data_IF_707885988131
#
_entry.id   IF_707885988131
#
_cell.length_a   1.000
_cell.length_b   1.000
_cell.length_c   1.000
_cell.angle_alpha   90.00
_cell.angle_beta   90.00
_cell.angle_gamma   90.00
#
_symmetry.space_group_name_H-M   'P 1'
#
loop_
_entity.id
_entity.type
_entity.pdbx_description
1 polymer ?
#
# COMPACT_ATOMS: atom_id res chain seq x y z
N UNK A 1 -22.64 23.36 31.78
CA UNK A 1 -22.51 21.75 31.71
C UNK A 1 -21.55 21.63 30.35
N UNK A 2 -21.13 22.46 29.61
CA UNK A 2 -19.89 22.18 28.00
C UNK A 2 -19.20 23.00 28.46
N UNK A 3 -19.14 24.19 29.35
CA UNK A 3 -18.28 25.25 29.79
C UNK A 3 -17.04 24.45 30.65
N UNK A 4 -18.00 23.39 31.50
CA UNK A 4 -17.55 22.77 32.68
C UNK A 4 -16.59 21.12 32.30
N UNK A 5 -16.56 20.89 31.34
CA UNK A 5 -15.94 20.11 31.36
C UNK A 5 -14.68 20.44 29.88
N UNK A 6 -14.37 21.01 29.56
CA UNK A 6 -13.60 21.92 28.30
C UNK A 6 -12.33 20.93 28.54
N UNK A 7 -11.74 21.21 29.76
CA UNK A 7 -10.34 20.31 30.22
C UNK A 7 -10.41 18.66 30.01
N UNK A 8 -11.61 18.21 30.10
CA UNK A 8 -11.49 16.77 29.62
C UNK A 8 -11.61 16.46 28.44
N UNK A 9 -12.27 17.41 27.31
CA UNK A 9 -12.53 17.16 26.11
C UNK A 9 -10.98 17.59 25.63
N UNK A 10 -10.17 18.42 25.98
CA UNK A 10 -8.90 18.57 25.47
C UNK A 10 -8.10 17.55 25.03
N UNK A 11 -8.28 16.68 26.51
CA UNK A 11 -7.27 15.60 26.27
C UNK A 11 -7.76 14.51 25.23
N UNK A 12 -8.82 14.12 25.48
CA UNK A 12 -9.52 13.41 23.97
C UNK A 12 -9.10 13.55 22.28
N UNK A 13 -9.37 15.31 22.76
CA UNK A 13 -8.74 15.74 21.35
C UNK A 13 -7.54 15.11 20.99
N UNK A 14 -6.41 15.78 21.99
CA UNK A 14 -4.98 15.42 21.77
C UNK A 14 -5.04 14.14 21.75
N UNK A 15 -5.26 12.50 22.12
CA UNK A 15 -5.26 11.48 21.87
C UNK A 15 -5.67 11.19 19.92
N UNK A 16 -6.81 12.05 20.09
CA UNK A 16 -7.29 11.75 18.97
C UNK A 16 -5.96 12.04 17.99
N UNK A 17 -5.66 13.50 17.83
CA UNK A 17 -4.41 14.13 16.91
C UNK A 17 -3.03 13.32 17.04
N UNK A 18 -2.54 12.56 17.91
CA UNK A 18 -2.11 11.69 18.43
C UNK A 18 -2.09 10.30 17.35
N UNK A 19 -3.14 9.84 17.78
CA UNK A 19 -3.59 8.99 16.93
C UNK A 19 -3.54 9.09 15.26
N UNK A 20 -3.96 10.28 15.24
CA UNK A 20 -4.04 10.40 13.61
C UNK A 20 -2.82 10.85 12.65
N UNK A 21 -2.16 11.50 13.82
CA UNK A 21 -0.58 11.29 13.41
C UNK A 21 0.20 9.94 12.94
N UNK A 22 -0.21 9.06 13.95
CA UNK A 22 0.47 8.02 13.74
C UNK A 22 0.20 7.33 13.16
N UNK A 23 -1.33 7.34 13.06
CA UNK A 23 -1.97 6.41 11.61
C UNK A 23 -1.18 7.44 9.85
N UNK A 24 -1.02 8.34 10.00
CA UNK A 24 -0.38 9.13 9.10
C UNK A 24 1.23 8.60 8.55
N UNK A 25 1.69 8.59 10.07
CA UNK A 25 3.63 8.47 10.27
C UNK A 25 3.37 6.48 9.37
N UNK A 26 2.29 5.62 10.18
CA UNK A 26 2.21 4.38 9.56
C UNK A 26 2.06 3.63 8.11
N UNK A 27 1.26 4.57 7.85
CA UNK A 27 1.23 4.88 5.86
C UNK A 27 2.39 5.26 5.29
N UNK A 28 3.02 6.47 5.93
CA UNK A 28 4.02 7.06 4.93
C UNK A 28 5.20 5.96 5.68
N UNK A 29 5.38 5.70 6.40
CA UNK A 29 6.84 4.15 6.77
C UNK A 29 6.39 3.09 5.52
N UNK A 30 5.24 2.54 5.98
CA UNK A 30 5.14 1.82 5.28
C UNK A 30 5.19 1.59 3.91
N UNK A 31 4.89 2.87 3.42
CA UNK A 31 4.89 3.11 1.64
C UNK A 31 6.78 3.37 1.56
N UNK A 32 7.15 4.19 2.29
CA UNK A 32 8.58 3.95 2.03
C UNK A 32 9.49 3.00 2.43
N UNK A 33 9.42 2.07 3.42
CA UNK A 33 10.13 0.61 3.45
C UNK A 33 9.72 -0.23 2.32
N UNK A 34 8.17 -0.21 1.30
CA UNK A 34 8.00 -0.79 0.28
C UNK A 34 9.00 -0.27 -0.93
N UNK A 35 8.97 1.25 -0.88
CA UNK A 35 9.31 1.72 -1.96
C UNK A 35 11.16 1.01 -2.28
N UNK A 36 11.69 1.21 -0.56
CA UNK A 36 13.22 1.34 -0.57
C UNK A 36 13.51 -0.10 -0.79
N UNK A 37 12.86 -1.45 -0.58
CA UNK A 37 12.43 -2.40 -0.81
C UNK A 37 12.50 -3.38 -2.56
N UNK A 38 11.66 -2.61 -3.10
CA UNK A 38 11.75 -2.44 -4.58
C UNK A 38 12.99 -1.52 -5.49
N UNK A 39 13.61 -1.08 -4.78
CA UNK A 39 14.80 -0.58 -5.70
C UNK A 39 14.00 0.88 -5.74
N UNK A 40 12.65 1.94 -5.22
CA UNK A 40 12.15 2.74 -5.90
C UNK A 40 10.79 2.98 -6.81
N UNK A 41 10.46 1.60 -7.28
CA UNK A 41 9.98 1.76 -8.21
C UNK A 41 7.93 1.46 -7.80
N UNK A 42 8.18 1.42 -6.40
CA UNK A 42 6.77 0.90 -5.99
C UNK A 42 5.53 2.07 -6.15
N UNK A 43 5.97 3.42 -5.85
CA UNK A 43 5.51 4.51 -5.92
C UNK A 43 4.80 4.99 -7.58
N UNK A 44 6.02 4.15 -8.35
CA UNK A 44 6.07 4.77 -9.60
C UNK A 44 4.71 3.56 -10.49
N UNK A 45 4.94 2.91 -10.01
CA UNK A 45 4.36 1.43 -10.48
C UNK A 45 2.93 1.80 -10.27
N UNK A 46 1.96 1.96 -9.26
CA UNK A 46 0.56 2.18 -9.48
C UNK A 46 0.21 3.05 -10.21
N UNK A 47 1.02 4.28 -10.48
CA UNK A 47 0.72 5.39 -11.38
C UNK A 47 0.81 4.44 -12.74
N UNK A 48 1.12 3.26 -13.27
CA UNK A 48 1.93 3.02 -14.31
C UNK A 48 0.85 1.82 -14.63
N UNK A 49 -0.14 1.12 -13.37
CA UNK A 49 -1.05 0.42 -14.05
C UNK A 49 -1.92 0.81 -14.40
N UNK A 50 -2.38 1.78 -13.54
CA UNK A 50 -3.31 2.87 -13.84
C UNK A 50 -3.59 2.97 -14.97
N UNK A 51 -1.96 3.60 -16.36
CA UNK A 51 -1.65 3.93 -17.29
C UNK A 51 -2.09 2.68 -18.10
N UNK A 52 -1.54 1.57 -17.92
CA UNK A 52 -1.38 0.05 -18.89
C UNK A 52 -2.75 0.07 -18.72
N UNK A 53 -3.87 0.36 -17.79
CA UNK A 53 -5.01 -0.81 -17.54
C UNK A 53 -5.78 -1.03 -18.87
N UNK A 54 -5.29 -0.50 -20.03
CA UNK A 54 -5.93 -0.67 -21.25
C UNK A 54 -5.58 -1.36 -22.39
N UNK A 55 -4.51 -2.00 -22.10
CA UNK A 55 -3.53 -2.79 -22.97
C UNK A 55 -3.71 -4.18 -22.55
N UNK A 56 -3.21 -5.01 -23.83
CA UNK A 56 -3.02 -6.67 -23.61
C UNK A 56 -2.06 -6.78 -22.98
N UNK A 57 -2.23 -8.29 -21.80
CA UNK A 57 -1.56 -8.08 -20.62
C UNK A 57 -0.18 -8.86 -21.24
N UNK A 58 -0.28 -9.75 -22.40
CA UNK A 58 1.01 -10.08 -23.05
C UNK A 58 2.43 -8.88 -23.54
N UNK A 59 1.60 -7.81 -23.70
CA UNK A 59 2.83 -6.66 -24.13
C UNK A 59 2.91 -5.70 -22.98
N UNK A 60 2.06 -6.37 -21.65
CA UNK A 60 2.80 -5.74 -20.63
C UNK A 60 3.94 -5.86 -19.93
N UNK A 61 5.20 -5.34 -20.30
CA UNK A 61 6.17 -5.05 -19.22
C UNK A 61 5.99 -4.69 -17.58
N UNK A 62 5.44 -5.46 -16.97
CA UNK A 62 5.90 -4.76 -15.65
C UNK A 62 6.99 -4.92 -14.94
N UNK A 63 7.33 -3.68 -14.61
CA UNK A 63 8.85 -3.89 -13.76
C UNK A 63 8.89 -4.76 -12.70
N UNK A 64 7.66 -4.92 -11.50
CA UNK A 64 7.85 -6.29 -10.97
C UNK A 64 8.57 -7.52 -11.45
N UNK A 65 8.79 -7.82 -12.74
CA UNK A 65 8.98 -8.91 -13.51
C UNK A 65 10.89 -9.51 -13.24
N UNK A 66 11.47 -8.21 -13.21
CA UNK A 66 12.68 -8.00 -12.84
C UNK A 66 13.00 -8.10 -11.40
N UNK A 67 12.09 -7.82 -10.61
CA UNK A 67 12.10 -7.99 -9.25
C UNK A 67 12.21 -9.36 -8.50
N UNK A 68 10.77 -9.57 -9.29
CA UNK A 68 10.29 -11.34 -9.14
C UNK A 68 9.99 -11.60 -10.78
N UNK A 69 11.34 -12.20 -11.02
CA UNK A 69 11.11 -13.63 -11.83
C UNK A 69 10.34 -14.69 -11.56
N UNK A 70 9.46 -14.91 -12.44
CA UNK A 70 7.89 -16.25 -12.14
C UNK A 70 9.21 -17.29 -12.93
N UNK A 71 9.76 -17.27 -13.94
CA UNK A 71 10.50 -18.19 -14.43
C UNK A 71 11.89 -18.17 -14.34
N UNK A 72 13.30 -19.08 -13.95
CA UNK A 72 14.34 -19.04 -13.76
C UNK A 72 15.25 -20.15 -14.75
N UNK A 73 16.47 -20.23 -15.06
CA UNK A 73 17.13 -21.37 -15.97
C UNK A 73 17.59 -22.28 -14.36
N UNK A 74 17.16 -23.20 -14.61
CA UNK A 74 17.77 -24.56 -13.60
C UNK A 74 18.27 -25.60 -14.32
N UNK A 75 19.92 -25.27 -14.04
CA UNK A 75 20.72 -26.51 -14.19
C UNK A 75 20.93 -28.08 -13.87
N UNK A 76 20.54 -29.16 -14.32
CA UNK A 76 20.77 -30.23 -13.63
C UNK A 76 21.65 -31.14 -13.71
N UNK A 77 22.69 -31.32 -12.52
CA UNK A 77 23.57 -32.32 -12.88
C UNK A 77 23.07 -33.75 -13.10
N UNK A 78 23.75 -34.38 -14.00
CA UNK A 78 23.45 -35.69 -14.31
C UNK A 78 24.57 -36.98 -14.24
N UNK A 79 24.87 -38.04 -13.98
CA UNK A 79 26.25 -38.68 -14.35
C UNK A 79 25.73 -39.56 -15.60
N UNK A 80 26.22 -39.70 -16.58
CA UNK A 80 25.79 -40.49 -18.07
C UNK A 80 26.24 -42.05 -17.47
N UNK A 81 25.73 -42.16 -18.35
CA UNK A 81 26.39 -44.10 -18.51
C UNK A 81 27.94 -44.02 -18.65
N UNK A 82 28.58 -43.44 -18.76
CA UNK A 82 30.30 -43.31 -18.89
C UNK A 82 30.88 -42.62 -17.94
N UNK A 83 30.05 -42.82 -16.93
CA UNK A 83 30.72 -41.58 -15.25
C UNK A 83 30.56 -39.76 -15.98
N UNK A 84 30.41 -39.62 -16.98
CA UNK A 84 30.75 -37.70 -16.98
C UNK A 84 29.77 -37.83 -17.18
N UNK A 85 29.45 -35.85 -16.12
CA UNK A 85 28.65 -35.31 -15.93
C UNK A 85 28.34 -34.55 -16.83
N UNK A 86 26.89 -35.01 -17.29
CA UNK A 86 25.89 -34.36 -18.53
C UNK A 86 25.18 -32.84 -17.35
N UNK A 87 25.02 -31.96 -18.37
CA UNK A 87 24.49 -30.51 -17.57
C UNK A 87 23.21 -30.57 -18.26
N UNK A 88 22.05 -30.99 -18.21
CA UNK A 88 20.67 -30.32 -18.88
C UNK A 88 19.81 -29.22 -18.20
N UNK A 89 19.86 -27.91 -18.93
CA UNK A 89 19.60 -26.79 -18.70
C UNK A 89 18.02 -26.97 -18.91
N UNK A 90 17.05 -26.72 -17.57
CA UNK A 90 15.60 -26.66 -17.92
C UNK A 90 14.94 -25.32 -17.05
N UNK A 91 13.51 -25.29 -17.56
CA UNK A 91 13.07 -23.64 -16.75
C UNK A 91 12.19 -24.48 -15.87
N UNK A 92 12.88 -23.55 -14.53
CA UNK A 92 11.62 -23.79 -13.58
C UNK A 92 11.05 -22.37 -12.87
N UNK A 93 10.05 -22.73 -12.62
CA UNK A 93 8.75 -22.12 -12.08
C UNK A 93 9.06 -21.41 -10.48
N UNK A 94 8.42 -20.13 -10.47
CA UNK A 94 8.87 -19.79 -8.70
C UNK A 94 7.25 -19.50 -8.63
N UNK A 95 6.27 -20.73 -8.11
CA UNK A 95 5.77 -20.17 -7.39
C UNK A 95 4.82 -18.92 -6.49
N UNK A 96 6.12 -19.12 -5.70
CA UNK A 96 6.19 -17.96 -4.44
C UNK A 96 5.99 -16.64 -5.48
N UNK A 97 6.78 -16.58 -6.20
CA UNK A 97 6.98 -15.02 -7.18
C UNK A 97 5.99 -14.69 -7.48
N UNK A 98 4.79 -15.39 -8.13
CA UNK A 98 3.86 -15.18 -8.83
C UNK A 98 2.65 -14.45 -7.57
N UNK A 99 2.89 -15.60 -6.32
CA UNK A 99 1.77 -15.12 -5.46
C UNK A 99 2.11 -13.32 -4.93
N UNK A 100 3.55 -13.23 -4.39
CA UNK A 100 4.24 -12.01 -4.07
C UNK A 100 3.74 -10.99 -5.13
N UNK A 101 4.03 -10.99 -6.45
CA UNK A 101 3.26 -10.16 -7.60
C UNK A 101 1.96 -9.77 -7.22
N UNK A 102 1.00 -10.64 -7.48
CA UNK A 102 -0.23 -10.33 -6.48
C UNK A 102 -1.15 -9.16 -5.84
N UNK A 103 -0.15 -9.88 -4.45
CA UNK A 103 -0.07 -9.65 -3.07
C UNK A 103 0.14 -8.13 -3.07
N UNK A 104 1.35 -7.73 -3.80
CA UNK A 104 1.77 -6.11 -3.72
C UNK A 104 1.13 -5.29 -4.57
N UNK A 105 0.33 -5.86 -5.73
CA UNK A 105 -0.86 -4.81 -6.44
C UNK A 105 -1.84 -4.83 -5.61
N UNK A 106 -2.46 -5.69 -4.51
CA UNK A 106 -3.27 -5.68 -3.85
C UNK A 106 -3.18 -4.76 -2.72
N UNK A 107 -2.15 -4.57 -2.45
CA UNK A 107 -1.84 -3.94 -0.82
C UNK A 107 -1.33 -2.45 -1.66
N UNK A 108 -1.02 -1.99 -2.95
CA UNK A 108 -0.67 -1.03 -2.86
C UNK A 108 -1.96 0.35 -3.55
N UNK A 109 -2.82 -0.58 -3.95
CA UNK A 109 -4.26 -0.17 -3.90
C UNK A 109 -5.02 0.29 -2.73
N UNK A 110 -4.71 -1.44 -1.66
CA UNK A 110 -5.31 -1.16 -0.06
C UNK A 110 -4.72 0.54 0.42
N UNK A 111 -3.29 0.08 0.41
CA UNK A 111 -2.45 1.88 0.62
C UNK A 111 -2.85 3.09 -0.08
N UNK A 112 -3.53 3.36 -0.96
CA UNK A 112 -4.19 4.19 -1.93
C UNK A 112 -5.53 4.59 -0.83
N UNK A 113 -6.23 3.81 -0.89
CA UNK A 113 -7.52 3.78 -0.25
C UNK A 113 -7.28 4.13 1.08
N UNK A 114 -6.78 3.64 1.73
CA UNK A 114 -6.46 4.24 3.43
C UNK A 114 -5.70 5.70 3.44
N UNK A 115 -4.87 6.06 2.17
CA UNK A 115 -4.44 7.35 1.98
C UNK A 115 -6.15 8.42 1.93
N UNK A 116 -6.65 7.90 1.19
CA UNK A 116 -7.48 9.22 0.68
C UNK A 116 -8.63 8.67 1.65
N UNK A 117 -8.86 7.72 2.52
CA UNK A 117 -9.79 7.66 3.89
C UNK A 117 -9.53 8.67 5.02
N UNK A 118 -8.21 8.40 4.99
CA UNK A 118 -7.26 9.63 6.24
C UNK A 118 -7.49 11.14 5.50
N UNK A 119 -7.00 11.66 4.00
CA UNK A 119 -6.96 12.75 4.07
C UNK A 119 -8.72 13.08 4.23
N UNK A 120 -9.93 12.62 3.60
CA UNK A 120 -11.06 12.83 3.70
C UNK A 120 -11.44 13.54 5.27
N UNK A 121 -11.07 12.28 6.00
CA UNK A 121 -11.42 12.31 7.54
C UNK A 121 -10.46 13.69 8.04
N UNK A 122 -9.42 14.19 7.98
CA UNK A 122 -8.76 15.48 8.08
C UNK A 122 -9.76 16.02 8.06
N UNK A 123 -9.68 16.41 6.44
CA UNK A 123 -10.50 17.59 5.78
C UNK A 123 -11.94 18.06 6.77
N UNK A 124 -12.93 16.92 6.42
CA UNK A 124 -13.88 17.12 7.25
C UNK A 124 -13.94 17.32 9.00
N UNK A 125 -12.67 17.48 9.43
CA UNK A 125 -12.11 17.42 10.89
C UNK A 125 -12.21 18.99 10.94
N UNK A 126 -11.39 19.72 9.83
CA UNK A 126 -10.81 20.91 9.42
C UNK A 126 -11.70 21.56 8.78
N UNK A 127 -12.95 21.16 8.34
CA UNK A 127 -14.27 21.83 7.96
C UNK A 127 -14.97 22.56 9.26
N UNK A 128 -14.95 21.36 10.00
CA UNK A 128 -15.85 21.43 11.70
C UNK A 128 -15.49 22.34 12.57
N UNK A 129 -14.05 22.03 12.42
CA UNK A 129 -12.94 23.50 13.45
C UNK A 129 -13.50 24.54 12.78
N UNK A 130 -13.04 24.90 12.07
CA UNK A 130 -13.24 26.06 11.11
C UNK A 130 -14.42 26.89 11.06
N UNK A 131 -15.61 25.91 10.42
CA UNK A 131 -17.04 26.48 10.37
C UNK A 131 -17.36 26.01 11.76
N UNK A 132 -17.57 27.30 13.07
CA UNK A 132 -18.03 27.40 14.26
C UNK A 132 -19.83 26.74 14.26
N UNK A 133 -20.12 27.71 13.02
CA UNK A 133 -21.91 27.34 12.87
C UNK A 133 -22.01 25.77 12.34
N UNK A 134 -21.02 25.68 11.59
CA UNK A 134 -21.38 24.07 10.88
C UNK A 134 -20.88 23.16 12.32
N UNK A 135 -20.32 23.53 13.11
CA UNK A 135 -20.25 22.38 14.79
C UNK A 135 -21.60 22.44 15.36
N UNK A 136 -22.00 24.00 15.44
CA UNK A 136 -23.44 24.16 16.05
C UNK A 136 -24.52 23.34 14.99
N UNK A 137 -24.71 23.24 13.93
CA UNK A 137 -25.62 22.67 13.02
C UNK A 137 -25.56 21.60 13.57
N UNK A 138 -24.14 20.28 13.17
CA UNK A 138 -23.54 19.30 13.56
C UNK A 138 -24.19 18.53 14.79
N UNK A 139 -24.11 19.76 15.79
CA UNK A 139 -24.64 19.34 17.09
C UNK A 139 -26.06 19.48 17.64
N UNK A 140 -27.08 20.21 16.00
CA UNK A 140 -28.60 20.27 16.64
C UNK A 140 -28.88 19.11 15.70
N UNK A 141 -28.43 18.37 14.84
CA UNK A 141 -28.97 17.01 13.93
C UNK A 141 -28.62 16.08 15.19
N UNK A 142 -27.98 16.09 15.94
CA UNK A 142 -27.55 14.74 16.63
C UNK A 142 -28.74 14.85 17.81
N UNK A 143 -29.45 15.67 18.21
CA UNK A 143 -30.14 16.30 19.20
C UNK A 143 -31.42 16.30 19.05
N UNK A 144 -32.10 15.63 17.65
CA UNK A 144 -33.06 15.27 16.91
C UNK A 144 -33.15 13.87 16.75
#
# INVERSE_FOLDING_TARGET
>A
YMLTHIRKHTWYAAKYWICEFMCLANIVLQIYWMNRFFGGEFITYGLRVIGMSTEHQENRVDPMVFIFPRVTKCTFHKFGPSGTVQKHDSLCVLPLNIVNEKTYIFIWFWYLLLLVALVLMICHRVLIMYNATARKNALRYRHY
#
